data_IF_950620105280
#
_entry.id   IF_950620105280
#
_cell.length_a   1.000
_cell.length_b   1.000
_cell.length_c   1.000
_cell.angle_alpha   90.00
_cell.angle_beta   90.00
_cell.angle_gamma   90.00
#
_symmetry.space_group_name_H-M   'P 1'
#
loop_
_entity.id
_entity.type
_entity.pdbx_description
1 polymer ?
#
# COMPACT_ATOMS: atom_id res chain seq x y z
N UNK A 1 -4.55 -10.55 -27.13
CA UNK A 1 -3.81 -9.09 -26.36
C UNK A 1 -2.43 -8.79 -26.60
N UNK A 2 -2.22 -8.05 -26.89
CA UNK A 2 -0.85 -7.61 -27.68
C UNK A 2 -0.16 -7.30 -26.68
N UNK A 3 1.36 -7.67 -26.96
CA UNK A 3 2.35 -7.52 -25.64
C UNK A 3 2.21 -5.87 -25.06
N UNK A 4 2.56 -5.23 -26.13
CA UNK A 4 2.20 -3.66 -25.56
C UNK A 4 0.98 -3.47 -24.91
N UNK A 5 -0.44 -3.93 -24.70
CA UNK A 5 -1.72 -3.44 -24.13
C UNK A 5 -1.55 -4.33 -22.52
N UNK A 6 -0.19 -5.80 -22.63
CA UNK A 6 -0.58 -6.37 -21.42
C UNK A 6 0.67 -5.19 -21.01
N UNK A 7 1.96 -4.67 -21.22
CA UNK A 7 2.45 -4.16 -20.56
C UNK A 7 1.91 -2.31 -19.98
N UNK A 8 0.91 -2.03 -20.47
CA UNK A 8 0.02 -0.75 -20.27
C UNK A 8 -0.68 -1.10 -19.18
N UNK A 9 -1.30 -2.39 -19.41
CA UNK A 9 -2.30 -2.89 -18.19
C UNK A 9 -1.54 -3.08 -16.98
N UNK A 10 -0.50 -4.10 -17.03
CA UNK A 10 0.63 -4.08 -15.97
C UNK A 10 1.20 -2.92 -15.11
N UNK A 11 1.79 -2.19 -15.66
CA UNK A 11 1.95 -0.45 -15.39
C UNK A 11 1.02 0.09 -14.80
N UNK A 12 0.02 0.07 -14.87
CA UNK A 12 -1.39 0.57 -14.95
C UNK A 12 -2.08 -0.03 -13.28
N UNK A 13 -1.80 -1.37 -13.57
CA UNK A 13 -1.85 -2.17 -12.00
C UNK A 13 -1.27 -1.70 -11.26
N UNK A 14 0.38 -1.68 -11.50
CA UNK A 14 1.35 -1.71 -10.24
C UNK A 14 1.30 0.09 -9.85
N UNK A 15 1.13 1.12 -10.48
CA UNK A 15 0.94 2.37 -10.14
C UNK A 15 -0.51 2.12 -9.44
N UNK A 16 -1.22 2.03 -9.93
CA UNK A 16 -2.71 2.06 -9.11
C UNK A 16 -2.60 0.97 -7.93
N UNK A 17 -1.75 0.34 -7.87
CA UNK A 17 -1.68 -0.61 -5.88
C UNK A 17 -0.90 0.13 -5.56
N UNK A 18 -0.25 0.27 -6.12
CA UNK A 18 1.24 1.26 -5.25
C UNK A 18 0.58 2.39 -4.59
N UNK A 19 -0.19 3.53 -5.60
CA UNK A 19 -0.74 4.42 -4.93
C UNK A 19 -2.06 4.11 -3.80
N UNK A 20 -2.37 2.80 -3.70
CA UNK A 20 -3.24 2.68 -3.23
C UNK A 20 -2.79 2.20 -1.63
N UNK A 21 -1.82 1.60 -1.43
CA UNK A 21 -1.25 0.99 -0.59
C UNK A 21 -0.41 2.58 0.32
N UNK A 22 -0.08 3.48 -1.09
CA UNK A 22 1.06 4.58 -0.44
C UNK A 22 -0.32 5.28 0.29
N UNK A 23 -1.28 5.16 -0.22
CA UNK A 23 -2.81 5.98 0.93
C UNK A 23 -2.54 5.58 1.92
N UNK A 24 -2.79 4.23 1.84
CA UNK A 24 -3.14 3.43 3.33
C UNK A 24 -2.09 4.45 4.39
N UNK A 25 -0.63 3.59 4.15
CA UNK A 25 0.35 4.32 4.89
C UNK A 25 0.41 5.43 5.20
N UNK A 26 0.15 6.38 4.04
CA UNK A 26 0.15 7.72 4.29
C UNK A 26 -0.70 8.04 5.39
N UNK A 27 -1.90 7.38 5.48
CA UNK A 27 -3.34 7.22 6.87
C UNK A 27 -2.60 6.78 7.92
N UNK A 28 -2.00 5.71 7.78
CA UNK A 28 -1.37 5.06 9.05
C UNK A 28 -0.12 6.11 9.63
N UNK A 29 1.07 6.79 8.92
CA UNK A 29 1.86 8.30 9.87
C UNK A 29 0.96 9.08 9.92
N UNK A 30 -0.06 9.72 10.10
CA UNK A 30 -1.24 10.53 10.11
C UNK A 30 -1.86 9.72 11.74
N UNK A 31 -1.96 8.85 11.40
CA UNK A 31 -2.84 7.97 12.62
C UNK A 31 -1.75 7.96 14.14
N UNK A 32 -0.30 7.26 13.59
CA UNK A 32 0.68 7.56 14.41
C UNK A 32 1.42 9.08 14.98
N UNK A 33 0.71 9.87 13.87
CA UNK A 33 1.80 10.97 14.06
C UNK A 33 0.56 12.01 13.88
N UNK A 34 0.26 13.09 15.37
CA UNK A 34 -0.85 14.64 15.03
C UNK A 34 -0.49 14.97 13.16
N UNK A 35 -1.22 15.53 12.81
CA UNK A 35 -1.18 15.82 11.84
C UNK A 35 -0.26 16.97 11.26
N UNK A 36 0.31 18.28 12.76
CA UNK A 36 1.21 18.72 12.38
C UNK A 36 2.80 18.35 12.68
N UNK A 37 2.55 17.43 13.42
CA UNK A 37 3.90 16.69 13.27
C UNK A 37 4.42 15.62 12.17
N UNK A 38 3.40 15.23 11.49
CA UNK A 38 3.19 14.69 9.96
C UNK A 38 4.10 15.61 9.25
N UNK A 39 3.22 16.90 9.05
CA UNK A 39 3.62 18.46 8.05
C UNK A 39 5.01 18.89 8.74
N UNK A 40 5.43 18.58 9.65
CA UNK A 40 6.56 18.77 9.91
C UNK A 40 7.70 17.81 9.40
N UNK A 41 7.33 16.43 9.52
CA UNK A 41 8.32 15.44 8.90
C UNK A 41 8.56 15.38 7.64
N UNK A 42 7.39 15.68 6.73
CA UNK A 42 7.05 16.07 5.21
C UNK A 42 7.64 16.88 4.72
N UNK A 43 7.82 18.11 5.18
CA UNK A 43 8.71 19.22 5.16
C UNK A 43 9.68 19.10 4.91
N UNK A 44 10.42 19.64 3.64
CA UNK A 44 11.84 19.26 3.03
C UNK A 44 12.53 17.49 2.81
N UNK A 45 11.06 16.92 2.46
CA UNK A 45 11.28 15.20 2.39
C UNK A 45 12.12 15.08 1.05
N UNK A 46 13.21 14.61 0.65
CA UNK A 46 13.13 14.02 -1.07
C UNK A 46 12.64 12.97 -1.64
N UNK A 47 12.16 13.10 -2.78
CA UNK A 47 11.83 11.57 -3.90
C UNK A 47 12.15 10.91 -3.32
N UNK A 48 13.61 10.16 -2.78
CA UNK A 48 14.02 8.63 -1.92
C UNK A 48 13.54 8.69 -0.46
N UNK A 49 13.45 9.95 0.04
CA UNK A 49 13.05 9.68 1.46
C UNK A 49 11.52 8.99 1.49
N UNK A 50 11.01 9.70 0.73
CA UNK A 50 9.37 9.91 0.30
C UNK A 50 8.86 8.24 0.03
N UNK A 51 9.85 7.53 -0.91
CA UNK A 51 9.48 6.35 -1.72
C UNK A 51 10.56 5.15 -0.67
N UNK A 52 11.08 5.55 0.35
CA UNK A 52 11.74 4.37 1.41
C UNK A 52 11.31 4.35 2.33
N UNK A 53 10.54 5.31 2.53
CA UNK A 53 10.08 5.43 3.76
C UNK A 53 10.74 6.14 4.95
N UNK A 54 12.39 6.27 4.78
CA UNK A 54 13.43 6.36 5.72
C UNK A 54 12.55 7.27 7.14
N UNK A 55 11.99 8.34 6.37
CA UNK A 55 11.44 9.45 7.79
C UNK A 55 10.73 8.92 9.12
N UNK A 56 10.16 7.38 8.16
CA UNK A 56 8.72 7.25 8.78
C UNK A 56 8.99 5.82 9.53
N UNK A 57 9.92 5.09 9.23
CA UNK A 57 10.76 3.55 9.54
C UNK A 57 10.17 3.51 11.12
N UNK A 58 10.25 4.54 12.21
CA UNK A 58 10.22 4.44 13.27
C UNK A 58 8.87 4.05 13.69
N UNK A 59 8.22 4.82 12.92
CA UNK A 59 6.60 5.12 12.77
C UNK A 59 5.93 3.77 12.26
N UNK A 60 6.16 3.61 11.34
CA UNK A 60 5.28 2.52 10.60
C UNK A 60 5.48 0.92 10.75
N UNK A 61 4.87 0.07 11.14
CA UNK A 61 5.33 -1.22 11.36
C UNK A 61 6.12 -1.93 9.96
N UNK A 62 7.24 -2.44 10.30
CA UNK A 62 8.15 -3.15 9.17
C UNK A 62 7.10 -3.63 8.55
N UNK A 63 6.52 -4.58 8.56
CA UNK A 63 5.20 -5.63 8.19
C UNK A 63 4.85 -4.56 6.83
N UNK A 64 4.00 -3.06 6.69
CA UNK A 64 3.37 -2.56 5.73
C UNK A 64 4.63 -2.07 4.82
N UNK A 65 5.40 -1.61 5.41
CA UNK A 65 6.97 -1.46 4.08
C UNK A 65 7.35 -2.56 3.24
N UNK A 66 7.36 -3.63 4.03
CA UNK A 66 7.46 -4.85 3.34
C UNK A 66 6.65 -5.12 2.39
N UNK A 67 5.19 -5.37 2.73
CA UNK A 67 3.98 -5.33 1.55
C UNK A 67 4.08 -4.33 0.74
N UNK A 68 4.53 -3.06 0.95
CA UNK A 68 4.64 -2.33 -0.11
C UNK A 68 5.72 -2.64 -1.28
N UNK A 69 6.94 -2.69 -0.68
CA UNK A 69 8.55 -3.27 -1.63
C UNK A 69 7.73 -4.48 -2.30
N UNK A 70 7.36 -5.57 -1.73
CA UNK A 70 7.22 -6.89 -2.24
C UNK A 70 6.16 -6.54 -3.57
N UNK A 71 4.99 -5.91 -3.04
CA UNK A 71 4.06 -5.45 -3.90
C UNK A 71 4.64 -4.47 -5.60
N UNK A 72 5.99 -3.67 -5.52
CA UNK A 72 6.87 -3.12 -6.30
C UNK A 72 7.67 -4.10 -7.10
N UNK A 73 8.08 -5.18 -6.29
CA UNK A 73 9.21 -6.13 -7.03
C UNK A 73 8.25 -7.11 -7.34
N UNK A 74 7.41 -7.46 -7.00
CA UNK A 74 6.82 -8.38 -7.71
C UNK A 74 6.07 -8.66 -9.16
N UNK A 75 5.69 -7.06 -8.85
CA UNK A 75 4.79 -5.92 -10.33
C UNK A 75 5.98 -6.27 -11.29
N UNK A 76 7.40 -6.12 -10.84
CA UNK A 76 8.36 -5.46 -11.72
C UNK A 76 8.83 -6.60 -12.24
N UNK A 77 9.07 -8.05 -11.52
CA UNK A 77 9.22 -9.45 -11.52
C UNK A 77 8.61 -9.53 -13.19
N UNK A 78 6.81 -9.38 -12.73
CA UNK A 78 5.73 -10.10 -13.62
C UNK A 78 6.04 -9.14 -15.12
N UNK A 79 6.67 -8.08 -15.11
CA UNK A 79 6.49 -7.43 -16.11
C UNK A 79 7.77 -8.05 -17.00
N UNK A 80 9.14 -8.51 -16.30
CA UNK A 80 10.11 -9.38 -16.73
C UNK A 80 9.66 -10.49 -16.94
N UNK A 81 8.92 -11.28 -16.40
CA UNK A 81 8.32 -12.75 -17.08
C UNK A 81 7.86 -12.34 -18.39
N UNK A 82 6.40 -11.41 -18.57
CA UNK A 82 5.76 -11.10 -19.72
C UNK A 82 6.59 -11.05 -20.78
N UNK A 83 8.05 -9.92 -20.48
CA UNK A 83 9.01 -9.97 -21.83
C UNK A 83 9.53 -11.58 -22.10
N UNK A 84 10.08 -12.01 -20.94
CA UNK A 84 10.77 -13.25 -21.60
C UNK A 84 9.96 -14.39 -22.07
N UNK A 85 8.51 -14.19 -21.92
CA UNK A 85 7.39 -15.23 -22.60
C UNK A 85 6.93 -14.56 -23.81
N UNK A 86 7.44 -13.38 -24.06
CA UNK A 86 7.33 -12.92 -25.84
C UNK A 86 8.21 -13.27 -26.86
N UNK A 87 9.57 -13.78 -26.13
CA UNK A 87 10.23 -14.29 -26.80
C UNK A 87 10.91 -16.25 -27.12
N UNK A 88 9.59 -16.38 -26.16
CA UNK A 88 10.15 -17.87 -25.65
C UNK A 88 8.60 -18.89 -26.50
N UNK A 89 7.69 -18.26 -26.22
CA UNK A 89 6.31 -18.59 -26.75
C UNK A 89 5.41 -17.73 -27.53
N UNK A 90 4.80 -18.50 -28.39
CA UNK A 90 4.31 -18.14 -29.68
C UNK A 90 2.72 -17.86 -29.00
N UNK A 91 2.63 -18.82 -28.05
CA UNK A 91 1.15 -18.57 -26.98
C UNK A 91 1.31 -17.10 -25.73
N UNK A 92 1.95 -16.58 -25.81
CA UNK A 92 2.27 -14.98 -24.95
C UNK A 92 1.37 -13.86 -25.02
N UNK A 93 0.06 -13.79 -25.72
CA UNK A 93 -0.55 -13.73 -25.89
C UNK A 93 -2.27 -14.18 -24.85
N UNK A 94 -2.14 -15.08 -25.28
CA UNK A 94 -3.06 -16.01 -24.10
C UNK A 94 -2.44 -16.04 -22.85
N UNK A 95 -1.11 -16.33 -22.74
CA UNK A 95 -0.19 -16.50 -21.16
C UNK A 95 -0.67 -15.29 -20.39
N UNK A 96 -0.28 -14.19 -21.33
CA UNK A 96 0.05 -12.96 -20.90
C UNK A 96 -1.01 -11.92 -20.21
N UNK A 97 -2.58 -12.56 -20.62
CA UNK A 97 -3.55 -12.27 -20.65
C UNK A 97 -4.25 -12.42 -19.17
N UNK A 98 -3.69 -14.10 -19.24
CA UNK A 98 -4.33 -14.63 -17.92
C UNK A 98 -3.49 -14.17 -16.59
N UNK A 99 -2.16 -13.66 -16.86
CA UNK A 99 -1.24 -12.93 -16.28
C UNK A 99 -2.13 -11.75 -15.72
N UNK A 100 -2.16 -10.96 -16.59
CA UNK A 100 -3.37 -9.50 -16.13
C UNK A 100 -4.29 -9.94 -15.33
N UNK A 101 -5.08 -10.77 -15.85
CA UNK A 101 -6.17 -10.79 -15.06
C UNK A 101 -5.65 -11.24 -13.68
N UNK A 102 -5.05 -12.56 -13.46
CA UNK A 102 -4.53 -13.23 -12.13
C UNK A 102 -3.59 -12.06 -11.34
N UNK A 103 -2.93 -10.82 -11.96
CA UNK A 103 -2.51 -10.00 -10.87
C UNK A 103 -3.73 -9.09 -10.94
N UNK A 104 -4.35 -8.38 -11.33
CA UNK A 104 -5.96 -7.49 -11.49
C UNK A 104 -6.80 -8.39 -9.92
N UNK A 105 -7.27 -9.12 -10.19
CA UNK A 105 -7.76 -10.30 -9.01
C UNK A 105 -6.94 -10.35 -8.00
N UNK A 106 -6.07 -10.51 -8.00
CA UNK A 106 -4.74 -10.10 -6.60
C UNK A 106 -4.59 -9.20 -5.95
N UNK A 107 -4.87 -8.44 -7.36
CA UNK A 107 -4.75 -6.35 -6.12
C UNK A 107 -6.08 -6.32 -5.39
N UNK A 108 -6.99 -6.87 -6.28
CA UNK A 108 -8.50 -6.51 -5.57
C UNK A 108 -8.74 -7.52 -4.17
N UNK A 109 -8.26 -8.78 -4.47
CA UNK A 109 -8.47 -9.55 -3.31
C UNK A 109 -7.27 -8.81 -2.02
N UNK A 110 -6.42 -8.43 -2.18
CA UNK A 110 -6.32 -7.52 -1.17
C UNK A 110 -6.39 -6.50 -0.82
N UNK A 111 -7.10 -5.36 -1.77
CA UNK A 111 -7.09 -4.51 -1.48
C UNK A 111 -8.76 -4.53 -0.78
N UNK A 112 -9.35 -5.29 -1.05
CA UNK A 112 -10.39 -5.78 -0.43
C UNK A 112 -10.18 -6.24 1.21
N UNK A 113 -9.72 -7.12 1.11
CA UNK A 113 -8.97 -7.55 2.21
C UNK A 113 -8.10 -6.41 3.56
N UNK A 114 -7.72 -5.35 3.33
CA UNK A 114 -7.46 -4.30 4.12
C UNK A 114 -8.43 -3.19 4.20
N UNK A 115 -8.94 -2.87 3.05
CA UNK A 115 -10.77 -2.39 3.38
C UNK A 115 -11.13 -2.93 4.39
N UNK A 116 -11.67 -4.02 4.33
CA UNK A 116 -12.13 -5.11 5.54
C UNK A 116 -12.04 -4.64 6.83
N UNK A 117 -10.45 -4.92 7.11
CA UNK A 117 -9.80 -5.17 8.28
C UNK A 117 -10.21 -3.76 8.87
N UNK A 118 -9.94 -2.75 8.18
CA UNK A 118 -9.74 -1.23 8.55
C UNK A 118 -11.08 -0.20 8.43
N UNK A 119 -11.69 -1.21 7.82
CA UNK A 119 -13.32 -0.40 7.39
C UNK A 119 -13.55 0.16 8.98
N UNK A 120 -14.81 1.30 8.98
CA UNK A 120 -15.52 1.53 9.84
C UNK A 120 -16.93 2.32 9.32
N UNK A 121 -17.85 1.67 9.69
CA UNK A 121 -19.13 2.30 9.13
C UNK A 121 -19.42 3.75 9.98
N UNK A 122 -19.28 4.47 8.75
CA UNK A 122 -19.57 6.26 9.37
C UNK A 122 -18.50 7.23 9.45
N UNK A 123 -17.60 6.41 9.51
CA UNK A 123 -16.23 7.50 9.49
C UNK A 123 -15.64 6.96 8.28
N UNK A 124 -14.87 8.31 7.52
CA UNK A 124 -13.93 8.14 5.96
C UNK A 124 -12.47 7.75 6.74
N UNK A 125 -12.40 8.03 7.68
CA UNK A 125 -10.90 7.47 7.85
C UNK A 125 -10.83 5.99 8.29
N UNK A 126 -9.88 5.06 7.97
CA UNK A 126 -9.51 3.77 8.60
C UNK A 126 -9.14 3.72 10.07
N UNK A 127 -9.77 2.87 10.38
CA UNK A 127 -9.84 2.62 12.49
C UNK A 127 -8.67 1.60 12.09
N UNK A 128 -7.09 1.94 12.23
CA UNK A 128 -6.20 1.80 12.52
C UNK A 128 -5.89 1.03 14.09
N UNK A 129 -6.69 1.66 14.79
CA UNK A 129 -6.62 1.32 16.46
C UNK A 129 -7.02 -0.01 16.90
N UNK A 130 -7.55 -0.64 15.42
CA UNK A 130 -7.96 -2.02 15.82
C UNK A 130 -6.86 -3.30 15.51
N UNK A 131 -6.09 -2.55 14.99
CA UNK A 131 -4.21 -3.92 14.52
C UNK A 131 -3.37 -2.90 15.37
N UNK A 132 -3.49 -1.89 15.25
CA UNK A 132 -2.10 -0.74 15.24
C UNK A 132 -2.03 0.09 16.21
N UNK A 133 -1.35 -0.30 17.62
CA UNK A 133 -1.37 0.54 18.45
C UNK A 133 -0.83 1.97 18.54
N UNK A 134 -1.16 2.81 18.67
CA UNK A 134 -0.74 4.31 18.69
C UNK A 134 0.60 4.58 19.48
N UNK A 135 1.50 4.84 18.86
CA UNK A 135 3.00 5.13 19.27
C UNK A 135 3.35 6.65 20.47
N UNK A 136 2.56 7.49 19.08
CA UNK A 136 2.73 8.57 20.03
C UNK A 136 1.16 9.35 19.78
N UNK A 137 1.04 9.90 21.06
CA UNK A 137 -0.10 10.81 21.26
C UNK A 137 -1.33 10.52 22.25
N UNK A 138 -1.53 11.09 23.34
CA UNK A 138 -2.11 11.01 24.44
C UNK A 138 -2.90 10.05 23.73
N UNK A 139 -3.05 8.79 24.88
CA UNK A 139 -4.05 7.91 24.65
C UNK A 139 -4.76 9.15 25.33
N UNK A 140 -6.25 8.87 24.58
CA UNK A 140 -7.81 9.88 24.90
C UNK A 140 -7.63 9.82 26.55
N UNK A 141 -7.30 11.04 27.48
CA UNK A 141 -7.37 11.05 28.53
C UNK A 141 -9.13 10.97 29.01
N UNK A 142 -9.77 10.78 28.46
CA UNK A 142 -11.42 10.58 28.37
C UNK A 142 -11.55 8.99 28.91
N UNK A 143 -10.97 8.38 28.60
CA UNK A 143 -11.34 6.60 29.09
C UNK A 143 -10.80 6.56 30.44
N UNK A 144 -9.46 7.35 29.97
CA UNK A 144 -9.01 6.89 32.06
C UNK A 144 -9.42 7.72 32.75
N UNK A 145 -10.55 8.71 32.35
CA UNK A 145 -11.07 9.30 33.51
C UNK A 145 -12.29 8.39 34.02
N UNK A 146 -13.18 7.91 33.03
CA UNK A 146 -13.97 6.97 33.29
C UNK A 146 -13.64 5.54 34.27
N UNK A 147 -12.56 5.25 34.53
CA UNK A 147 -12.56 3.95 35.50
C UNK A 147 -12.09 4.73 36.33
N UNK A 148 -11.83 5.73 36.96
CA UNK A 148 -11.82 6.53 38.36
C UNK A 148 -12.90 7.29 39.30
N UNK A 149 -14.19 7.54 38.28
CA UNK A 149 -15.41 7.47 38.94
C UNK A 149 -16.00 6.34 39.37
#
# INVERSE_FOLDING_TARGET
>A
MTLKNQMIALFCLLFLYSFYIRGFISGLEVYQLNHSAYKKRVKGQTIKEWFFYTRFRDVIPPIFIAIYFGVIIGHLLILVVCIILYYITDQYQTIGRKIVIGVYIWNLVWGVTLWLLFWKPGKREYKYERWIEKKRGQKNRRKAWKQKV
#
